data_IF_565543110617
#
_entry.id   IF_565543110617
#
_cell.length_a   1.000
_cell.length_b   1.000
_cell.length_c   1.000
_cell.angle_alpha   90.00
_cell.angle_beta   90.00
_cell.angle_gamma   90.00
#
_symmetry.space_group_name_H-M   'P 1'
#
loop_
_entity.id
_entity.type
_entity.pdbx_description
1 polymer ?
2 polymer ?
3 non-polymer ?
4 non-polymer ?
5 non-polymer ?
6 water ?
#
# COMPACT_ATOMS: atom_id res chain seq x y z
N UNK A 1 18.12 -32.99 0.69
CA UNK A 1 16.86 -33.35 1.41
C UNK A 1 15.85 -32.25 1.17
N UNK A 2 14.65 -32.41 1.75
CA UNK A 2 13.58 -31.44 1.61
C UNK A 2 13.94 -30.08 2.17
N UNK A 3 14.63 -30.04 3.31
CA UNK A 3 15.07 -28.78 3.90
C UNK A 3 15.86 -27.96 2.91
N UNK A 4 16.82 -28.62 2.26
CA UNK A 4 17.70 -27.96 1.33
C UNK A 4 16.99 -27.51 0.08
N UNK A 5 16.10 -28.35 -0.40
CA UNK A 5 15.33 -28.04 -1.59
C UNK A 5 14.48 -26.79 -1.34
N UNK A 6 13.82 -26.75 -0.21
CA UNK A 6 13.03 -25.60 0.19
C UNK A 6 13.80 -24.33 0.27
N UNK A 7 14.87 -24.32 1.06
CA UNK A 7 15.70 -23.12 1.24
C UNK A 7 16.28 -22.66 -0.09
N UNK A 8 16.66 -23.62 -0.93
CA UNK A 8 17.19 -23.27 -2.25
C UNK A 8 16.12 -22.59 -3.09
N UNK A 9 14.92 -23.15 -3.08
CA UNK A 9 13.81 -22.56 -3.85
C UNK A 9 13.53 -21.11 -3.40
N UNK A 10 13.55 -20.87 -2.08
CA UNK A 10 13.34 -19.53 -1.53
C UNK A 10 14.37 -18.53 -1.99
N UNK A 11 15.64 -18.95 -2.01
CA UNK A 11 16.72 -18.11 -2.50
C UNK A 11 16.55 -17.78 -3.95
N UNK A 12 16.29 -18.81 -4.74
CA UNK A 12 16.07 -18.63 -6.16
C UNK A 12 15.03 -17.55 -6.37
N UNK A 13 13.85 -17.72 -5.77
CA UNK A 13 12.80 -16.75 -5.96
C UNK A 13 13.20 -15.36 -5.44
N UNK A 14 13.79 -15.26 -4.26
CA UNK A 14 14.22 -13.90 -3.80
C UNK A 14 15.17 -13.24 -4.78
N UNK A 15 16.13 -14.00 -5.30
CA UNK A 15 17.22 -13.43 -6.11
C UNK A 15 16.78 -13.08 -7.50
N UNK A 16 15.85 -13.85 -8.06
CA UNK A 16 15.42 -13.60 -9.43
C UNK A 16 14.35 -12.47 -9.55
N UNK A 17 13.88 -11.94 -8.42
CA UNK A 17 12.88 -10.87 -8.44
C UNK A 17 13.46 -9.65 -9.18
N UNK A 18 12.88 -9.30 -10.32
CA UNK A 18 13.43 -8.20 -11.11
C UNK A 18 13.41 -6.85 -10.41
N UNK A 19 14.47 -6.07 -10.61
CA UNK A 19 14.56 -4.70 -10.14
C UNK A 19 13.69 -3.79 -11.01
N UNK A 20 12.93 -2.91 -10.39
CA UNK A 20 12.19 -1.92 -11.17
C UNK A 20 13.16 -0.85 -11.65
N UNK A 21 13.27 -0.69 -12.96
CA UNK A 21 14.15 0.31 -13.55
C UNK A 21 13.30 1.27 -14.40
N UNK A 22 12.91 2.37 -13.75
CA UNK A 22 12.15 3.41 -14.39
C UNK A 22 13.05 4.42 -15.07
N UNK A 23 12.45 5.39 -15.76
CA UNK A 23 13.18 6.54 -16.26
C UNK A 23 12.49 7.76 -15.70
N UNK A 24 13.17 8.92 -15.75
CA UNK A 24 12.55 10.14 -15.18
C UNK A 24 11.08 10.30 -15.58
N UNK A 25 10.24 10.58 -14.60
CA UNK A 25 8.79 10.68 -14.83
C UNK A 25 7.92 9.46 -14.53
N UNK A 26 8.51 8.26 -14.55
CA UNK A 26 7.76 7.03 -14.24
C UNK A 26 7.60 6.89 -12.75
N UNK A 27 6.51 6.30 -12.31
CA UNK A 27 6.39 5.93 -10.89
C UNK A 27 6.53 4.41 -10.77
N UNK A 28 6.96 3.91 -9.61
CA UNK A 28 6.94 2.47 -9.43
C UNK A 28 5.54 1.88 -9.53
N UNK A 29 5.38 0.76 -10.24
CA UNK A 29 3.97 0.28 -10.31
C UNK A 29 3.47 -0.46 -9.05
N UNK A 30 2.17 -0.82 -9.06
CA UNK A 30 1.62 -1.78 -8.12
C UNK A 30 2.48 -3.06 -8.06
N UNK A 31 2.71 -3.55 -6.86
CA UNK A 31 3.53 -4.71 -6.61
C UNK A 31 5.00 -4.55 -6.92
N UNK A 32 5.47 -3.32 -7.03
CA UNK A 32 6.91 -3.05 -6.93
C UNK A 32 7.23 -2.77 -5.47
N UNK A 33 7.96 -3.65 -4.81
CA UNK A 33 8.25 -3.48 -3.37
C UNK A 33 7.02 -3.35 -2.50
N UNK A 34 6.94 -2.23 -1.80
CA UNK A 34 5.83 -1.99 -0.89
C UNK A 34 4.58 -1.39 -1.56
N UNK A 35 4.62 -1.04 -2.85
CA UNK A 35 3.45 -0.50 -3.49
C UNK A 35 2.36 -1.59 -3.56
N UNK A 36 1.18 -1.35 -2.93
CA UNK A 36 0.18 -2.38 -2.94
C UNK A 36 -0.45 -2.65 -4.29
N UNK A 37 -1.06 -3.82 -4.39
CA UNK A 37 -1.88 -4.21 -5.55
C UNK A 37 -2.98 -3.18 -5.77
N UNK A 38 -3.35 -3.00 -7.03
CA UNK A 38 -4.53 -2.24 -7.37
C UNK A 38 -5.77 -2.81 -6.69
N UNK A 39 -6.77 -1.95 -6.49
CA UNK A 39 -8.08 -2.39 -6.03
C UNK A 39 -8.65 -3.46 -6.94
N UNK A 40 -9.22 -4.50 -6.34
CA UNK A 40 -9.75 -5.64 -7.07
C UNK A 40 -8.77 -6.24 -8.12
N UNK A 41 -7.47 -6.23 -7.80
CA UNK A 41 -6.50 -7.04 -8.51
C UNK A 41 -6.73 -8.51 -8.23
N UNK A 42 -6.53 -9.34 -9.25
CA UNK A 42 -6.55 -10.81 -9.11
C UNK A 42 -5.18 -11.33 -9.58
N UNK A 43 -4.48 -12.09 -8.73
CA UNK A 43 -3.19 -12.71 -9.16
C UNK A 43 -3.39 -13.76 -10.26
N UNK A 44 -2.34 -13.96 -11.04
CA UNK A 44 -2.33 -14.83 -12.19
C UNK A 44 -1.77 -16.20 -11.77
N UNK A 45 -2.15 -17.29 -12.49
CA UNK A 45 -1.53 -18.59 -12.24
C UNK A 45 -0.03 -18.49 -12.32
N UNK A 46 0.64 -19.07 -11.34
CA UNK A 46 2.09 -19.02 -11.26
C UNK A 46 2.65 -17.96 -10.31
N UNK A 47 1.86 -16.93 -10.01
CA UNK A 47 2.32 -15.82 -9.16
C UNK A 47 2.50 -16.33 -7.73
N UNK A 48 3.49 -15.81 -7.01
CA UNK A 48 3.71 -16.21 -5.63
C UNK A 48 2.88 -15.33 -4.70
N UNK A 49 2.42 -15.92 -3.60
CA UNK A 49 1.50 -15.26 -2.67
C UNK A 49 1.82 -15.68 -1.25
N UNK A 50 1.42 -14.86 -0.29
CA UNK A 50 1.20 -15.32 1.08
C UNK A 50 -0.27 -15.68 1.21
N UNK A 51 -0.54 -16.86 1.75
CA UNK A 51 -1.86 -17.43 1.77
C UNK A 51 -2.19 -17.85 3.19
N UNK A 52 -3.28 -17.33 3.75
CA UNK A 52 -3.72 -17.67 5.10
C UNK A 52 -4.51 -18.98 5.04
N UNK A 53 -3.91 -20.06 5.56
CA UNK A 53 -4.46 -21.41 5.48
C UNK A 53 -4.67 -22.02 6.87
N UNK A 54 -5.84 -22.62 7.05
CA UNK A 54 -6.16 -23.34 8.29
C UNK A 54 -5.85 -24.83 8.13
N UNK A 55 -4.89 -25.34 8.91
CA UNK A 55 -4.71 -26.81 9.09
C UNK A 55 -5.97 -27.56 9.54
N UNK A 56 -5.93 -28.90 9.43
CA UNK A 56 -7.03 -29.77 9.87
C UNK A 56 -7.25 -29.57 11.37
N UNK A 57 -6.15 -29.39 12.12
CA UNK A 57 -6.23 -29.12 13.57
C UNK A 57 -6.43 -27.62 13.95
N UNK A 58 -6.73 -26.76 12.95
CA UNK A 58 -7.20 -25.38 13.19
C UNK A 58 -6.15 -24.26 13.28
N UNK A 59 -4.89 -24.65 13.41
CA UNK A 59 -3.78 -23.73 13.35
C UNK A 59 -3.80 -22.93 12.04
N UNK A 60 -3.81 -21.58 12.14
CA UNK A 60 -3.75 -20.67 10.98
C UNK A 60 -2.33 -20.21 10.72
N UNK A 61 -1.86 -20.35 9.48
CA UNK A 61 -0.57 -19.76 9.08
C UNK A 61 -0.71 -18.98 7.78
N UNK A 62 0.12 -17.96 7.62
CA UNK A 62 0.40 -17.39 6.33
C UNK A 62 1.55 -18.19 5.72
N UNK A 63 1.26 -18.95 4.68
CA UNK A 63 2.28 -19.76 4.02
C UNK A 63 2.72 -19.16 2.70
N UNK A 64 3.95 -19.49 2.26
CA UNK A 64 4.38 -19.18 0.91
C UNK A 64 3.69 -20.16 -0.07
N UNK A 65 3.02 -19.62 -1.10
CA UNK A 65 2.28 -20.42 -2.03
C UNK A 65 2.31 -19.85 -3.45
N UNK A 66 1.71 -20.60 -4.39
CA UNK A 66 1.62 -20.20 -5.79
C UNK A 66 0.17 -20.30 -6.29
N UNK A 67 -0.31 -19.28 -6.99
CA UNK A 67 -1.68 -19.31 -7.51
C UNK A 67 -1.77 -20.40 -8.58
N UNK A 68 -2.82 -21.19 -8.48
CA UNK A 68 -3.17 -22.20 -9.48
C UNK A 68 -4.30 -21.69 -10.40
N UNK A 69 -5.35 -21.13 -9.82
CA UNK A 69 -6.48 -20.58 -10.60
C UNK A 69 -7.24 -19.58 -9.76
N UNK A 70 -8.11 -18.82 -10.42
CA UNK A 70 -9.07 -17.98 -9.73
C UNK A 70 -10.42 -18.18 -10.41
N UNK A 71 -11.48 -18.48 -9.65
CA UNK A 71 -12.82 -18.60 -10.22
C UNK A 71 -13.62 -17.31 -10.03
N UNK A 72 -14.07 -16.72 -11.14
CA UNK A 72 -14.86 -15.51 -11.06
C UNK A 72 -16.27 -15.88 -10.65
N UNK A 73 -16.66 -17.14 -10.84
CA UNK A 73 -17.95 -17.65 -10.37
C UNK A 73 -18.08 -17.54 -8.87
N UNK A 74 -17.01 -17.89 -8.15
CA UNK A 74 -17.10 -17.94 -6.70
C UNK A 74 -16.22 -16.91 -6.00
N UNK A 75 -15.40 -16.21 -6.79
CA UNK A 75 -14.38 -15.29 -6.27
C UNK A 75 -13.42 -15.93 -5.26
N UNK A 76 -12.91 -17.11 -5.63
CA UNK A 76 -11.99 -17.90 -4.81
C UNK A 76 -10.82 -18.27 -5.64
N UNK A 77 -9.63 -18.24 -5.04
CA UNK A 77 -8.40 -18.79 -5.62
C UNK A 77 -8.25 -20.27 -5.31
N UNK A 78 -7.48 -20.97 -6.16
CA UNK A 78 -6.79 -22.16 -5.71
C UNK A 78 -5.33 -21.80 -5.60
N UNK A 79 -4.69 -22.18 -4.50
CA UNK A 79 -3.23 -22.07 -4.39
C UNK A 79 -2.58 -23.39 -3.94
N UNK A 80 -1.31 -23.56 -4.31
CA UNK A 80 -0.48 -24.70 -3.95
C UNK A 80 0.64 -24.21 -3.08
N UNK A 81 0.87 -24.94 -1.99
CA UNK A 81 2.03 -24.78 -1.13
C UNK A 81 3.29 -24.93 -1.95
N UNK A 82 4.30 -24.09 -1.72
CA UNK A 82 5.53 -24.25 -2.50
C UNK A 82 6.32 -25.45 -1.98
N UNK A 83 5.96 -25.93 -0.80
CA UNK A 83 6.50 -27.17 -0.19
C UNK A 83 5.73 -28.38 -0.71
N UNK A 84 6.43 -29.28 -1.38
CA UNK A 84 5.85 -30.55 -1.86
C UNK A 84 5.13 -31.36 -0.78
N UNK A 85 5.57 -31.25 0.46
CA UNK A 85 4.91 -31.97 1.54
C UNK A 85 3.51 -31.39 1.81
N UNK A 86 3.19 -30.23 1.27
CA UNK A 86 1.88 -29.65 1.47
C UNK A 86 0.99 -30.19 0.37
N UNK A 87 0.31 -31.29 0.66
CA UNK A 87 -0.37 -32.08 -0.39
C UNK A 87 -1.79 -31.59 -0.75
N UNK A 88 -2.22 -30.53 -0.10
CA UNK A 88 -3.57 -30.03 -0.30
C UNK A 88 -3.58 -28.70 -1.07
N UNK A 89 -4.22 -28.71 -2.23
CA UNK A 89 -4.48 -27.49 -2.98
C UNK A 89 -5.60 -26.78 -2.26
N UNK A 90 -5.35 -25.55 -1.81
CA UNK A 90 -6.28 -24.82 -0.97
C UNK A 90 -7.20 -23.92 -1.81
N UNK A 91 -8.48 -23.93 -1.46
CA UNK A 91 -9.45 -22.92 -1.93
C UNK A 91 -9.53 -21.77 -0.97
N UNK A 92 -9.25 -20.56 -1.42
CA UNK A 92 -9.24 -19.38 -0.52
C UNK A 92 -9.98 -18.16 -1.07
N UNK A 93 -10.63 -17.43 -0.18
CA UNK A 93 -11.16 -16.09 -0.48
C UNK A 93 -10.02 -15.13 -0.73
N UNK A 94 -10.36 -14.06 -1.40
CA UNK A 94 -9.38 -13.06 -1.75
C UNK A 94 -8.73 -12.51 -0.49
N UNK A 95 -9.50 -12.37 0.58
CA UNK A 95 -8.95 -11.80 1.81
C UNK A 95 -7.83 -12.66 2.42
N UNK A 96 -7.71 -13.94 2.04
CA UNK A 96 -6.65 -14.80 2.55
C UNK A 96 -5.42 -14.91 1.62
N UNK A 97 -5.32 -14.02 0.63
CA UNK A 97 -4.26 -14.08 -0.34
C UNK A 97 -3.67 -12.71 -0.51
N UNK A 98 -2.37 -12.58 -0.28
CA UNK A 98 -1.67 -11.33 -0.47
C UNK A 98 -0.62 -11.55 -1.53
N UNK A 99 -0.73 -10.86 -2.68
CA UNK A 99 0.31 -11.00 -3.70
C UNK A 99 1.66 -10.50 -3.20
N UNK A 100 2.70 -11.28 -3.47
CA UNK A 100 4.05 -10.83 -3.19
C UNK A 100 4.44 -9.84 -4.28
N UNK A 101 5.37 -8.95 -3.96
CA UNK A 101 5.89 -8.06 -4.98
C UNK A 101 6.42 -8.80 -6.20
N UNK A 102 6.19 -8.19 -7.36
CA UNK A 102 6.72 -8.68 -8.61
C UNK A 102 7.99 -7.95 -9.07
N UNK A 103 8.32 -6.83 -8.41
CA UNK A 103 9.59 -6.15 -8.60
C UNK A 103 10.25 -5.84 -7.24
N UNK A 104 11.57 -5.81 -7.24
CA UNK A 104 12.33 -5.21 -6.17
C UNK A 104 12.34 -3.71 -6.41
N UNK A 105 12.12 -2.93 -5.36
CA UNK A 105 12.31 -1.47 -5.41
C UNK A 105 13.77 -1.15 -5.20
N UNK A 106 14.28 -0.25 -6.01
CA UNK A 106 15.66 0.16 -5.88
C UNK A 106 15.74 1.29 -4.90
N UNK A 107 16.37 1.07 -3.74
CA UNK A 107 16.44 2.15 -2.75
C UNK A 107 17.09 3.44 -3.28
N UNK A 108 17.99 3.30 -4.25
CA UNK A 108 18.74 4.45 -4.82
C UNK A 108 17.92 5.27 -5.83
N UNK A 109 16.79 4.73 -6.32
CA UNK A 109 15.95 5.47 -7.27
C UNK A 109 14.48 5.60 -6.87
N UNK A 110 13.96 4.63 -6.11
CA UNK A 110 12.53 4.64 -5.76
C UNK A 110 12.31 4.30 -4.30
N UNK A 111 12.93 5.06 -3.38
CA UNK A 111 12.84 4.73 -1.98
C UNK A 111 11.41 4.83 -1.41
N UNK A 112 10.50 5.51 -2.10
CA UNK A 112 9.10 5.57 -1.68
C UNK A 112 8.35 4.24 -1.90
N UNK A 113 8.97 3.31 -2.61
CA UNK A 113 8.41 1.99 -2.83
C UNK A 113 8.97 0.98 -1.82
N UNK A 114 9.59 1.47 -0.73
CA UNK A 114 10.03 0.58 0.37
C UNK A 114 9.21 0.84 1.62
N UNK A 115 9.11 -0.17 2.46
CA UNK A 115 8.49 0.01 3.76
C UNK A 115 9.39 0.88 4.65
N UNK A 116 8.76 1.71 5.45
CA UNK A 116 9.45 2.63 6.36
C UNK A 116 9.85 1.93 7.67
N UNK A 117 10.93 2.39 8.29
CA UNK A 117 11.27 1.94 9.64
C UNK A 117 10.06 1.97 10.54
N UNK A 118 9.95 0.90 11.31
CA UNK A 118 8.89 0.66 12.26
C UNK A 118 7.49 0.41 11.70
N UNK A 119 7.36 0.25 10.37
CA UNK A 119 6.11 -0.26 9.81
C UNK A 119 5.86 -1.70 10.19
N UNK A 120 4.62 -2.03 10.54
CA UNK A 120 4.23 -3.42 10.75
C UNK A 120 4.07 -4.10 9.38
N UNK A 121 4.71 -5.25 9.19
CA UNK A 121 4.62 -6.05 7.99
C UNK A 121 4.41 -7.53 8.34
N UNK A 122 4.05 -8.34 7.34
CA UNK A 122 4.21 -9.79 7.40
C UNK A 122 5.49 -10.12 6.66
N UNK A 123 6.36 -10.88 7.30
CA UNK A 123 7.66 -11.24 6.72
C UNK A 123 7.95 -12.72 6.93
N UNK A 124 8.59 -13.33 5.94
CA UNK A 124 8.93 -14.76 5.99
C UNK A 124 10.02 -14.99 7.01
N UNK A 125 9.80 -15.91 7.92
CA UNK A 125 10.75 -16.11 9.01
C UNK A 125 11.84 -17.05 8.54
N UNK A 126 13.12 -16.74 8.89
CA UNK A 126 14.19 -17.61 8.45
C UNK A 126 13.97 -19.08 8.77
N UNK A 127 14.40 -19.91 7.81
CA UNK A 127 14.34 -21.38 7.86
C UNK A 127 12.90 -21.89 7.78
N UNK A 128 11.95 -21.02 7.47
CA UNK A 128 10.56 -21.49 7.34
C UNK A 128 10.05 -21.08 5.96
N UNK A 129 8.83 -21.50 5.64
CA UNK A 129 8.14 -20.99 4.46
C UNK A 129 6.89 -20.21 4.86
N UNK A 130 6.88 -19.66 6.09
CA UNK A 130 5.72 -18.90 6.62
C UNK A 130 6.08 -17.45 7.03
N UNK A 131 5.02 -16.63 7.04
CA UNK A 131 5.09 -15.20 7.27
C UNK A 131 4.54 -14.92 8.65
N UNK A 132 5.21 -14.00 9.34
CA UNK A 132 4.81 -13.61 10.68
C UNK A 132 4.94 -12.12 10.86
N UNK A 133 4.24 -11.61 11.84
CA UNK A 133 4.24 -10.16 12.13
C UNK A 133 5.64 -9.67 12.59
N UNK A 134 6.06 -8.55 12.00
CA UNK A 134 7.34 -7.94 12.24
C UNK A 134 7.30 -6.40 11.98
N UNK A 135 8.23 -5.68 12.60
CA UNK A 135 8.45 -4.28 12.37
C UNK A 135 9.72 -4.16 11.57
N UNK A 136 9.69 -3.25 10.60
CA UNK A 136 10.84 -2.93 9.81
C UNK A 136 11.83 -2.28 10.76
N UNK A 137 13.06 -2.75 10.70
CA UNK A 137 14.16 -2.23 11.48
C UNK A 137 15.03 -1.34 10.57
N UNK A 138 15.44 -1.86 9.43
CA UNK A 138 16.15 -1.08 8.41
C UNK A 138 15.72 -1.52 7.03
N UNK A 139 15.39 -0.58 6.14
CA UNK A 139 15.22 -0.94 4.72
C UNK A 139 16.54 -1.30 4.02
N UNK A 140 16.45 -1.91 2.84
CA UNK A 140 17.68 -2.09 2.09
C UNK A 140 18.25 -0.75 1.66
N UNK A 141 19.58 -0.64 1.65
CA UNK A 141 20.27 0.55 1.12
C UNK A 141 20.63 0.38 -0.34
N UNK A 142 20.96 -0.84 -0.74
CA UNK A 142 21.30 -1.16 -2.13
C UNK A 142 20.34 -2.19 -2.68
N UNK A 143 20.22 -2.28 -4.02
CA UNK A 143 19.24 -3.21 -4.59
C UNK A 143 19.40 -4.68 -4.22
N UNK A 144 20.60 -5.11 -3.85
CA UNK A 144 20.80 -6.48 -3.39
C UNK A 144 20.43 -6.72 -1.92
N UNK A 145 20.32 -5.66 -1.14
CA UNK A 145 20.12 -5.80 0.32
C UNK A 145 18.73 -6.35 0.71
N UNK A 146 18.72 -7.10 1.80
CA UNK A 146 17.50 -7.51 2.46
C UNK A 146 17.00 -6.35 3.35
N UNK A 147 15.73 -6.40 3.70
CA UNK A 147 15.23 -5.72 4.88
C UNK A 147 15.85 -6.37 6.12
N UNK A 148 16.05 -5.56 7.14
CA UNK A 148 16.24 -6.05 8.51
C UNK A 148 14.87 -5.87 9.18
N UNK A 149 14.39 -6.88 9.91
CA UNK A 149 13.12 -6.76 10.64
C UNK A 149 13.20 -7.28 12.10
N UNK A 150 12.32 -6.76 12.93
CA UNK A 150 12.12 -7.32 14.26
C UNK A 150 10.81 -8.09 14.30
N UNK A 151 10.87 -9.41 14.43
CA UNK A 151 9.68 -10.21 14.57
C UNK A 151 9.10 -10.11 15.97
N UNK A 152 7.77 -10.08 16.05
CA UNK A 152 7.12 -10.24 17.31
C UNK A 152 7.46 -11.64 17.75
N UNK A 153 7.88 -11.75 18.99
CA UNK A 153 8.46 -12.99 19.53
C UNK A 153 8.37 -12.90 21.06
N UNK A 154 7.41 -13.63 21.60
CA UNK A 154 7.14 -13.61 23.03
C UNK A 154 8.21 -14.35 23.85
N UNK A 155 9.14 -15.03 23.19
CA UNK A 155 10.27 -15.63 23.91
C UNK A 155 11.36 -14.61 24.26
N UNK A 156 11.24 -13.37 23.77
CA UNK A 156 12.11 -12.29 24.25
C UNK A 156 11.42 -11.46 25.31
N UNK A 157 12.18 -10.95 26.27
CA UNK A 157 11.58 -10.15 27.35
C UNK A 157 10.87 -8.91 26.83
N UNK A 158 11.41 -8.29 25.77
CA UNK A 158 10.81 -7.09 25.18
C UNK A 158 9.80 -7.39 24.08
N UNK A 159 9.54 -8.68 23.82
CA UNK A 159 8.58 -9.07 22.81
C UNK A 159 9.00 -9.08 21.33
N UNK A 160 10.28 -8.85 21.05
CA UNK A 160 10.83 -8.82 19.67
C UNK A 160 12.14 -9.61 19.50
N UNK A 161 12.28 -10.26 18.35
CA UNK A 161 13.50 -10.92 17.99
C UNK A 161 14.57 -9.88 17.77
N UNK A 162 15.83 -10.31 17.71
CA UNK A 162 16.83 -9.42 17.16
C UNK A 162 16.57 -9.21 15.70
N UNK A 163 17.28 -8.25 15.07
CA UNK A 163 17.25 -7.95 13.64
C UNK A 163 17.47 -9.20 12.84
N UNK A 164 16.54 -9.53 11.97
CA UNK A 164 16.69 -10.67 11.06
C UNK A 164 16.47 -10.19 9.62
N UNK A 165 17.23 -10.75 8.70
CA UNK A 165 17.19 -10.32 7.30
C UNK A 165 16.11 -11.04 6.47
N UNK A 166 15.29 -10.28 5.75
CA UNK A 166 14.26 -10.84 4.86
C UNK A 166 14.29 -10.09 3.54
N UNK A 167 14.37 -10.85 2.46
CA UNK A 167 14.38 -10.29 1.12
C UNK A 167 13.09 -9.55 0.78
N UNK A 168 13.17 -8.59 -0.13
CA UNK A 168 12.01 -7.82 -0.61
C UNK A 168 10.86 -8.69 -1.12
N UNK A 169 11.18 -9.81 -1.75
CA UNK A 169 10.16 -10.78 -2.21
C UNK A 169 9.22 -11.21 -1.11
N UNK A 170 9.69 -11.21 0.13
CA UNK A 170 9.00 -11.85 1.23
C UNK A 170 8.61 -10.94 2.36
N UNK A 171 8.39 -9.68 2.04
CA UNK A 171 7.88 -8.70 3.00
C UNK A 171 6.66 -8.02 2.38
N UNK A 172 5.52 -8.12 3.06
CA UNK A 172 4.25 -7.57 2.58
C UNK A 172 3.56 -6.87 3.71
N UNK A 173 2.60 -6.02 3.36
CA UNK A 173 1.87 -5.23 4.36
C UNK A 173 1.06 -6.14 5.26
N UNK A 174 0.96 -5.78 6.54
CA UNK A 174 0.12 -6.47 7.52
C UNK A 174 -1.03 -5.55 7.88
N UNK B 5 -14.06 31.11 3.48
CA UNK B 5 -15.13 30.46 2.59
C UNK B 5 -14.68 29.07 2.05
N UNK B 6 -13.57 29.07 1.32
CA UNK B 6 -13.10 27.79 0.73
C UNK B 6 -12.76 26.73 1.78
N UNK B 7 -12.14 27.13 2.88
CA UNK B 7 -11.74 26.14 3.90
C UNK B 7 -12.97 25.46 4.51
N UNK B 8 -14.06 26.24 4.65
CA UNK B 8 -15.34 25.73 5.10
C UNK B 8 -15.87 24.65 4.19
N UNK B 9 -15.83 24.90 2.88
CA UNK B 9 -16.29 23.95 1.91
C UNK B 9 -15.43 22.68 1.96
N UNK B 10 -14.11 22.83 2.10
CA UNK B 10 -13.20 21.67 2.09
C UNK B 10 -13.36 20.82 3.32
N UNK B 11 -13.52 21.47 4.47
CA UNK B 11 -13.80 20.77 5.74
C UNK B 11 -15.13 20.01 5.61
N UNK B 12 -16.14 20.67 5.06
CA UNK B 12 -17.45 20.05 4.93
C UNK B 12 -17.37 18.88 3.97
N UNK B 13 -16.53 18.98 2.93
CA UNK B 13 -16.36 17.87 1.98
C UNK B 13 -15.74 16.63 2.66
N UNK B 14 -14.80 16.85 3.56
CA UNK B 14 -14.17 15.75 4.31
C UNK B 14 -15.17 15.09 5.30
N UNK B 15 -15.98 15.94 5.93
CA UNK B 15 -17.05 15.51 6.87
C UNK B 15 -18.14 14.68 6.19
N UNK B 16 -18.62 15.16 5.05
CA UNK B 16 -19.73 14.52 4.31
C UNK B 16 -19.33 13.28 3.48
N UNK B 17 -18.02 13.01 3.37
CA UNK B 17 -17.55 11.74 2.79
C UNK B 17 -18.21 10.57 3.50
N UNK B 18 -18.99 9.81 2.77
CA UNK B 18 -19.72 8.77 3.46
C UNK B 18 -18.82 7.64 3.98
N UNK B 19 -19.21 7.06 5.10
CA UNK B 19 -18.58 5.88 5.63
C UNK B 19 -18.96 4.71 4.76
N UNK B 20 -18.01 3.78 4.54
CA UNK B 20 -18.31 2.51 3.86
C UNK B 20 -18.96 1.58 4.88
N UNK B 21 -20.20 1.21 4.61
CA UNK B 21 -20.99 0.31 5.45
C UNK B 21 -21.18 -0.89 4.57
N UNK B 22 -20.24 -1.81 4.57
CA UNK B 22 -20.36 -2.93 3.69
C UNK B 22 -21.39 -3.87 4.28
N UNK B 23 -20.95 -5.06 4.60
CA UNK B 23 -21.81 -6.02 5.22
C UNK B 23 -20.88 -6.98 5.89
N UNK B 24 -21.29 -7.48 7.08
CA UNK B 24 -20.52 -8.57 7.70
C UNK B 24 -20.07 -9.57 6.61
N UNK B 25 -18.77 -9.78 6.48
CA UNK B 25 -18.23 -10.71 5.53
C UNK B 25 -17.69 -10.07 4.27
N UNK B 26 -18.11 -8.82 3.97
CA UNK B 26 -17.68 -8.10 2.74
C UNK B 26 -16.32 -7.45 2.89
N UNK B 27 -15.46 -7.63 1.90
CA UNK B 27 -14.21 -6.85 1.79
C UNK B 27 -14.52 -5.43 1.23
N UNK B 28 -13.69 -4.42 1.58
CA UNK B 28 -13.97 -3.03 1.15
C UNK B 28 -13.60 -2.70 -0.33
N UNK B 29 -14.43 -1.87 -0.99
CA UNK B 29 -14.17 -1.61 -2.41
C UNK B 29 -12.93 -0.71 -2.65
N UNK B 30 -12.42 -0.70 -3.89
CA UNK B 30 -11.46 0.33 -4.29
C UNK B 30 -11.97 1.75 -3.96
N UNK B 31 -11.06 2.61 -3.57
CA UNK B 31 -11.38 3.98 -3.15
C UNK B 31 -12.16 4.10 -1.84
N UNK B 32 -12.30 3.01 -1.09
CA UNK B 32 -12.65 3.10 0.34
C UNK B 32 -11.39 3.35 1.15
N UNK B 33 -11.26 4.56 1.69
CA UNK B 33 -10.07 4.93 2.48
C UNK B 33 -8.73 4.72 1.75
N UNK B 34 -7.86 3.87 2.33
CA UNK B 34 -6.53 3.56 1.77
C UNK B 34 -6.52 2.53 0.61
N UNK B 35 -7.67 1.92 0.31
CA UNK B 35 -7.69 0.88 -0.77
C UNK B 35 -7.52 1.57 -2.13
N UNK B 36 -6.46 1.18 -2.92
CA UNK B 36 -6.18 1.85 -4.19
C UNK B 36 -7.26 1.67 -5.25
N UNK B 37 -7.33 2.59 -6.19
CA UNK B 37 -8.24 2.47 -7.30
C UNK B 37 -7.97 1.20 -8.09
N UNK B 38 -8.96 0.74 -8.84
CA UNK B 38 -8.79 -0.43 -9.71
C UNK B 38 -7.71 -0.12 -10.75
N UNK B 39 -7.15 -1.16 -11.36
CA UNK B 39 -6.22 -0.98 -12.46
C UNK B 39 -6.94 -0.31 -13.62
N UNK B 40 -6.31 0.70 -14.21
CA UNK B 40 -6.88 1.33 -15.39
C UNK B 40 -8.17 2.15 -15.07
N UNK B 41 -8.35 2.50 -13.81
CA UNK B 41 -9.42 3.40 -13.38
C UNK B 41 -9.32 4.82 -13.96
N UNK B 42 -10.48 5.42 -14.29
CA UNK B 42 -10.59 6.81 -14.74
C UNK B 42 -11.63 7.46 -13.86
N UNK B 43 -11.25 8.56 -13.18
CA UNK B 43 -12.15 9.35 -12.36
C UNK B 43 -13.18 10.06 -13.21
N UNK B 44 -14.33 10.34 -12.61
CA UNK B 44 -15.44 10.96 -13.31
C UNK B 44 -15.40 12.43 -13.16
N UNK B 45 -16.00 13.13 -14.11
CA UNK B 45 -16.26 14.57 -13.99
C UNK B 45 -16.83 14.87 -12.63
N UNK B 46 -16.25 15.82 -11.93
CA UNK B 46 -16.75 16.14 -10.59
C UNK B 46 -16.02 15.50 -9.41
N UNK B 47 -15.35 14.38 -9.64
CA UNK B 47 -14.60 13.71 -8.55
C UNK B 47 -13.38 14.51 -8.10
N UNK B 48 -13.09 14.47 -6.81
CA UNK B 48 -11.95 15.15 -6.27
C UNK B 48 -10.70 14.29 -6.46
N UNK B 49 -9.59 14.93 -6.72
CA UNK B 49 -8.32 14.24 -6.97
C UNK B 49 -7.15 15.04 -6.42
N UNK B 50 -6.03 14.36 -6.16
CA UNK B 50 -4.79 15.07 -6.03
C UNK B 50 -4.21 15.12 -7.45
N UNK B 51 -3.81 16.30 -7.91
CA UNK B 51 -3.30 16.50 -9.28
C UNK B 51 -1.91 17.13 -9.24
N UNK B 52 -0.95 16.53 -9.96
CA UNK B 52 0.43 16.97 -9.87
C UNK B 52 0.71 18.01 -10.96
N UNK B 53 0.79 19.27 -10.59
CA UNK B 53 0.90 20.36 -11.55
C UNK B 53 2.37 20.84 -11.65
N UNK B 54 2.91 20.85 -12.87
CA UNK B 54 4.29 21.29 -13.14
C UNK B 54 4.22 22.77 -13.48
N UNK B 55 4.80 23.63 -12.65
CA UNK B 55 4.81 25.06 -12.95
C UNK B 55 5.66 25.39 -14.20
N UNK B 56 5.53 26.61 -14.71
CA UNK B 56 6.30 27.05 -15.88
C UNK B 56 7.80 26.90 -15.65
N UNK B 57 8.24 27.13 -14.41
CA UNK B 57 9.67 26.97 -14.04
C UNK B 57 10.08 25.52 -13.75
N UNK B 58 9.14 24.59 -13.86
CA UNK B 58 9.43 23.18 -13.68
C UNK B 58 9.15 22.66 -12.27
N UNK B 59 8.72 23.53 -11.34
CA UNK B 59 8.43 23.11 -9.96
C UNK B 59 7.18 22.19 -9.92
N UNK B 60 7.24 21.10 -9.16
CA UNK B 60 6.12 20.14 -9.08
C UNK B 60 5.38 20.31 -7.78
N UNK B 61 4.05 20.45 -7.83
CA UNK B 61 3.22 20.53 -6.61
C UNK B 61 1.96 19.69 -6.79
N UNK B 62 1.68 18.76 -5.87
CA UNK B 62 0.38 18.06 -5.87
C UNK B 62 -0.66 19.03 -5.27
N UNK B 63 -1.74 19.29 -5.99
CA UNK B 63 -2.83 20.16 -5.55
C UNK B 63 -4.14 19.42 -5.52
N UNK B 64 -5.08 19.91 -4.71
CA UNK B 64 -6.47 19.41 -4.69
C UNK B 64 -7.17 19.99 -5.90
N UNK B 65 -7.77 19.12 -6.69
CA UNK B 65 -8.44 19.53 -7.90
C UNK B 65 -9.70 18.68 -8.11
N UNK B 66 -10.51 19.09 -9.09
CA UNK B 66 -11.73 18.39 -9.43
C UNK B 66 -11.68 18.06 -10.90
N UNK B 67 -12.00 16.82 -11.24
CA UNK B 67 -11.93 16.38 -12.62
C UNK B 67 -12.99 17.10 -13.47
N UNK B 68 -12.58 17.57 -14.64
CA UNK B 68 -13.46 18.19 -15.62
C UNK B 68 -13.79 17.18 -16.74
N UNK B 69 -12.77 16.60 -17.35
CA UNK B 69 -12.94 15.66 -18.44
C UNK B 69 -11.79 14.69 -18.50
N UNK B 70 -11.98 13.61 -19.23
CA UNK B 70 -10.91 12.72 -19.58
C UNK B 70 -11.07 12.44 -21.05
N UNK B 71 -9.96 12.36 -21.77
CA UNK B 71 -9.96 12.03 -23.19
C UNK B 71 -9.19 10.73 -23.47
N UNK B 72 -9.92 9.75 -23.99
CA UNK B 72 -9.34 8.50 -24.45
C UNK B 72 -8.39 8.79 -25.65
N UNK B 73 -8.76 9.78 -26.45
CA UNK B 73 -7.96 10.23 -27.58
C UNK B 73 -6.49 10.49 -27.20
N UNK B 74 -6.26 11.14 -26.04
CA UNK B 74 -4.88 11.50 -25.57
C UNK B 74 -4.47 10.80 -24.29
N UNK B 75 -5.45 10.22 -23.58
CA UNK B 75 -5.19 9.64 -22.24
C UNK B 75 -4.78 10.72 -21.21
N UNK B 76 -5.41 11.88 -21.32
CA UNK B 76 -5.21 12.95 -20.34
C UNK B 76 -6.50 13.37 -19.76
N UNK B 77 -6.42 13.90 -18.54
CA UNK B 77 -7.51 14.59 -17.89
C UNK B 77 -7.36 16.08 -18.08
N UNK B 78 -8.51 16.77 -17.97
CA UNK B 78 -8.53 18.16 -17.55
C UNK B 78 -9.00 18.13 -16.13
N UNK B 79 -8.33 18.90 -15.27
CA UNK B 79 -8.80 19.13 -13.91
C UNK B 79 -8.81 20.63 -13.61
N UNK B 80 -9.66 21.04 -12.67
CA UNK B 80 -9.69 22.41 -12.18
C UNK B 80 -9.16 22.45 -10.76
N UNK B 81 -8.18 23.32 -10.55
CA UNK B 81 -7.73 23.73 -9.21
C UNK B 81 -8.92 24.13 -8.37
N UNK B 82 -9.06 23.53 -7.19
CA UNK B 82 -10.26 23.64 -6.33
C UNK B 82 -10.48 25.07 -5.87
N UNK B 83 -9.43 25.89 -5.92
CA UNK B 83 -9.59 27.27 -5.50
C UNK B 83 -10.35 28.12 -6.54
N UNK B 84 -10.55 27.58 -7.74
CA UNK B 84 -11.41 28.20 -8.76
C UNK B 84 -10.93 29.60 -9.20
N UNK B 85 -9.71 29.99 -8.79
CA UNK B 85 -9.25 31.35 -8.97
C UNK B 85 -8.47 31.48 -10.27
N UNK B 86 -8.64 32.63 -10.95
CA UNK B 86 -7.84 32.96 -12.13
C UNK B 86 -8.00 31.91 -13.21
N UNK B 87 -6.89 31.40 -13.75
CA UNK B 87 -6.95 30.30 -14.74
C UNK B 87 -6.79 28.93 -14.02
N UNK B 88 -7.89 28.30 -13.73
CA UNK B 88 -7.88 27.18 -12.81
C UNK B 88 -7.68 25.81 -13.49
N UNK B 89 -7.68 25.75 -14.82
CA UNK B 89 -7.73 24.46 -15.53
C UNK B 89 -6.35 23.95 -15.92
N UNK B 90 -6.19 22.64 -15.81
CA UNK B 90 -4.94 21.95 -16.16
C UNK B 90 -5.20 20.63 -16.90
N UNK B 91 -4.50 20.48 -18.01
CA UNK B 91 -4.50 19.27 -18.79
C UNK B 91 -3.32 18.47 -18.33
N UNK B 92 -3.54 17.25 -17.93
CA UNK B 92 -2.39 16.43 -17.52
C UNK B 92 -2.58 14.93 -17.66
N UNK B 93 -1.46 14.24 -17.63
CA UNK B 93 -1.43 12.81 -17.79
C UNK B 93 -2.15 12.13 -16.64
N UNK B 94 -2.73 10.97 -16.91
CA UNK B 94 -3.37 10.18 -15.89
C UNK B 94 -2.46 9.87 -14.71
N UNK B 95 -1.18 9.66 -14.95
CA UNK B 95 -0.31 9.30 -13.83
C UNK B 95 -0.02 10.47 -12.91
N UNK B 96 -0.45 11.69 -13.29
CA UNK B 96 -0.36 12.88 -12.41
C UNK B 96 -1.68 13.15 -11.61
N UNK B 97 -2.53 12.13 -11.51
CA UNK B 97 -3.86 12.25 -10.89
C UNK B 97 -4.04 11.05 -9.97
N UNK B 98 -4.27 11.31 -8.68
CA UNK B 98 -4.64 10.28 -7.72
C UNK B 98 -6.08 10.60 -7.31
N UNK B 99 -7.04 9.70 -7.56
CA UNK B 99 -8.36 9.97 -7.02
C UNK B 99 -8.37 9.92 -5.51
N UNK B 100 -9.08 10.86 -4.89
CA UNK B 100 -9.33 10.81 -3.46
C UNK B 100 -10.30 9.66 -3.12
N UNK B 101 -10.27 9.18 -1.88
CA UNK B 101 -11.17 8.11 -1.50
C UNK B 101 -12.60 8.57 -1.66
N UNK B 102 -13.48 7.64 -2.01
CA UNK B 102 -14.92 7.95 -2.16
C UNK B 102 -15.76 7.53 -0.91
N UNK B 103 -15.14 6.81 0.01
CA UNK B 103 -15.71 6.50 1.33
C UNK B 103 -14.63 6.67 2.39
N UNK B 104 -15.03 7.09 3.57
CA UNK B 104 -14.25 6.84 4.78
C UNK B 104 -14.25 5.34 5.03
N UNK B 105 -13.09 4.82 5.42
CA UNK B 105 -13.03 3.53 6.05
C UNK B 105 -13.43 3.64 7.53
N UNK B 106 -14.32 2.74 7.95
CA UNK B 106 -14.79 2.69 9.30
C UNK B 106 -13.78 1.89 10.12
N UNK B 107 -13.06 2.57 11.04
CA UNK B 107 -12.02 1.90 11.81
C UNK B 107 -12.49 0.61 12.52
N UNK B 108 -13.73 0.62 13.01
CA UNK B 108 -14.30 -0.52 13.79
C UNK B 108 -14.48 -1.79 12.94
N UNK B 109 -14.92 -1.62 11.70
CA UNK B 109 -15.22 -2.76 10.85
C UNK B 109 -14.21 -2.98 9.73
N UNK B 110 -13.50 -1.95 9.31
CA UNK B 110 -12.53 -2.09 8.21
C UNK B 110 -11.17 -1.44 8.50
N UNK B 111 -10.53 -1.81 9.62
CA UNK B 111 -9.15 -1.31 9.90
C UNK B 111 -8.18 -1.48 8.74
N UNK B 112 -8.33 -2.55 7.99
CA UNK B 112 -7.42 -2.84 6.92
C UNK B 112 -7.57 -1.86 5.70
N UNK B 113 -8.61 -1.05 5.68
CA UNK B 113 -8.71 0.01 4.66
C UNK B 113 -8.11 1.38 5.15
N UNK B 114 -7.38 1.36 6.26
CA UNK B 114 -6.71 2.56 6.76
C UNK B 114 -5.18 2.47 6.55
N UNK B 115 -4.55 3.61 6.27
CA UNK B 115 -3.09 3.69 6.31
C UNK B 115 -2.60 3.44 7.76
N UNK B 116 -1.47 2.82 7.89
CA UNK B 116 -0.96 2.48 9.21
C UNK B 116 0.22 3.33 9.68
N UNK B 117 0.53 3.20 10.96
CA UNK B 117 1.58 3.99 11.58
C UNK B 117 2.86 3.78 10.78
N UNK B 118 3.54 4.88 10.50
CA UNK B 118 4.82 4.94 9.83
C UNK B 118 4.76 4.93 8.32
N UNK B 119 3.59 4.63 7.78
CA UNK B 119 3.39 4.59 6.35
C UNK B 119 3.58 6.03 5.73
N UNK B 120 4.19 6.08 4.57
CA UNK B 120 4.47 7.32 3.86
C UNK B 120 3.24 7.59 3.01
N UNK B 121 2.76 8.83 3.01
CA UNK B 121 1.53 9.22 2.29
C UNK B 121 1.67 10.67 1.75
N UNK B 122 0.81 11.02 0.82
CA UNK B 122 0.59 12.40 0.51
C UNK B 122 -0.64 12.85 1.30
N UNK B 123 -0.49 13.94 2.04
CA UNK B 123 -1.56 14.52 2.87
C UNK B 123 -1.73 16.04 2.66
N UNK B 124 -2.99 16.48 2.67
CA UNK B 124 -3.32 17.87 2.45
C UNK B 124 -2.89 18.66 3.67
N UNK B 125 -2.02 19.65 3.50
CA UNK B 125 -1.56 20.40 4.68
C UNK B 125 -2.70 21.29 5.17
N UNK B 126 -2.95 21.32 6.51
CA UNK B 126 -4.05 22.11 7.03
C UNK B 126 -4.00 23.57 6.63
N UNK B 127 -5.17 24.10 6.25
CA UNK B 127 -5.36 25.48 5.83
C UNK B 127 -4.78 25.74 4.44
N UNK B 128 -4.44 24.66 3.72
CA UNK B 128 -4.00 24.74 2.34
C UNK B 128 -4.87 23.86 1.43
N UNK B 129 -4.66 23.95 0.14
CA UNK B 129 -5.22 23.03 -0.85
C UNK B 129 -4.10 22.21 -1.55
N UNK B 130 -2.93 22.11 -0.91
CA UNK B 130 -1.80 21.31 -1.40
C UNK B 130 -1.44 20.09 -0.55
N UNK B 131 -1.00 19.03 -1.23
CA UNK B 131 -0.59 17.77 -0.63
C UNK B 131 0.92 17.73 -0.54
N UNK B 132 1.41 17.17 0.55
CA UNK B 132 2.81 17.03 0.83
C UNK B 132 3.08 15.70 1.50
N UNK B 133 4.33 15.24 1.37
CA UNK B 133 4.80 14.03 2.01
C UNK B 133 4.70 14.06 3.52
N UNK B 134 4.20 12.96 4.06
CA UNK B 134 4.01 12.80 5.48
C UNK B 134 4.04 11.34 5.88
N UNK B 135 4.35 11.09 7.15
CA UNK B 135 4.27 9.76 7.75
C UNK B 135 3.05 9.70 8.61
N UNK B 136 2.32 8.61 8.54
CA UNK B 136 1.22 8.39 9.47
C UNK B 136 1.76 8.30 10.91
N UNK B 137 1.20 9.12 11.80
CA UNK B 137 1.46 9.02 13.22
C UNK B 137 0.37 8.16 13.86
N UNK B 138 -0.89 8.39 13.50
CA UNK B 138 -1.96 7.56 14.01
C UNK B 138 -3.15 7.52 13.06
N UNK B 139 -3.63 6.29 12.72
CA UNK B 139 -4.86 6.13 12.04
C UNK B 139 -6.03 6.45 12.95
N UNK B 140 -7.18 6.84 12.37
CA UNK B 140 -8.33 7.12 13.20
C UNK B 140 -8.79 5.88 13.89
N UNK B 141 -9.38 6.05 15.08
CA UNK B 141 -10.04 4.97 15.85
C UNK B 141 -11.55 5.17 16.06
N UNK B 142 -12.08 6.29 15.59
CA UNK B 142 -13.50 6.51 15.55
C UNK B 142 -13.87 6.91 14.11
N UNK B 143 -15.05 6.49 13.61
CA UNK B 143 -15.45 6.87 12.24
C UNK B 143 -15.27 8.36 11.84
N UNK B 144 -15.47 9.28 12.77
CA UNK B 144 -15.34 10.69 12.48
C UNK B 144 -13.92 11.24 12.65
N UNK B 145 -12.98 10.41 13.08
CA UNK B 145 -11.68 10.97 13.39
C UNK B 145 -10.76 11.10 12.17
N UNK B 146 -9.90 12.12 12.25
CA UNK B 146 -8.81 12.33 11.31
C UNK B 146 -7.65 11.37 11.50
N UNK B 147 -6.79 11.32 10.48
CA UNK B 147 -5.44 10.76 10.64
C UNK B 147 -4.62 11.78 11.40
N UNK B 148 -3.65 11.33 12.18
CA UNK B 148 -2.61 12.22 12.70
C UNK B 148 -1.39 11.89 11.90
N UNK B 149 -0.77 12.92 11.34
CA UNK B 149 0.39 12.73 10.45
C UNK B 149 1.55 13.63 10.84
N UNK B 150 2.77 13.20 10.49
CA UNK B 150 3.97 14.03 10.60
C UNK B 150 4.42 14.43 9.20
N UNK B 151 4.28 15.72 8.90
CA UNK B 151 4.73 16.23 7.63
C UNK B 151 6.20 16.33 7.65
N UNK B 152 6.82 15.99 6.52
CA UNK B 152 8.22 16.33 6.28
C UNK B 152 8.30 17.86 6.30
N UNK B 153 9.22 18.38 7.09
CA UNK B 153 9.37 19.81 7.27
C UNK B 153 10.78 20.09 7.78
N UNK B 154 11.64 20.60 6.89
CA UNK B 154 13.05 20.89 7.22
C UNK B 154 13.23 22.11 8.12
N UNK B 155 12.17 22.81 8.47
CA UNK B 155 12.31 23.88 9.44
C UNK B 155 12.42 23.32 10.88
N UNK B 156 12.34 21.98 11.01
CA UNK B 156 12.56 21.28 12.28
C UNK B 156 13.86 20.51 12.14
N UNK B 157 14.68 20.53 13.18
CA UNK B 157 15.96 19.83 13.11
C UNK B 157 15.78 18.32 12.87
N UNK B 158 14.72 17.76 13.44
CA UNK B 158 14.39 16.35 13.27
C UNK B 158 13.79 16.04 11.86
N UNK B 159 13.37 17.08 11.15
CA UNK B 159 12.87 16.93 9.79
C UNK B 159 11.35 16.77 9.70
N UNK B 160 10.66 16.71 10.84
CA UNK B 160 9.19 16.44 10.86
C UNK B 160 8.41 17.44 11.71
N UNK B 161 7.18 17.76 11.29
CA UNK B 161 6.22 18.53 12.10
C UNK B 161 5.79 17.74 13.31
N UNK B 162 5.20 18.43 14.31
CA UNK B 162 4.43 17.72 15.29
C UNK B 162 3.25 17.06 14.63
N UNK B 163 2.58 16.16 15.35
CA UNK B 163 1.42 15.50 14.75
C UNK B 163 0.33 16.50 14.37
N UNK B 164 -0.11 16.43 13.12
CA UNK B 164 -1.16 17.30 12.61
C UNK B 164 -2.33 16.48 12.09
N UNK B 165 -3.54 17.02 12.23
CA UNK B 165 -4.73 16.27 11.84
C UNK B 165 -5.11 16.50 10.41
N UNK B 166 -5.36 15.40 9.66
CA UNK B 166 -5.82 15.45 8.27
C UNK B 166 -6.93 14.40 8.06
N UNK B 167 -8.05 14.81 7.50
CA UNK B 167 -9.20 13.91 7.24
C UNK B 167 -8.88 12.78 6.28
N UNK B 168 -9.61 11.67 6.41
CA UNK B 168 -9.45 10.58 5.44
C UNK B 168 -9.57 11.02 3.99
N UNK B 169 -10.45 11.99 3.70
CA UNK B 169 -10.65 12.40 2.31
C UNK B 169 -9.34 12.92 1.71
N UNK B 170 -8.47 13.43 2.55
CA UNK B 170 -7.27 14.15 2.14
C UNK B 170 -5.91 13.47 2.42
N UNK B 171 -5.94 12.15 2.61
CA UNK B 171 -4.72 11.36 2.70
C UNK B 171 -4.74 10.29 1.63
N UNK B 172 -3.74 10.30 0.74
CA UNK B 172 -3.63 9.29 -0.29
C UNK B 172 -2.20 8.70 -0.43
N UNK B 173 -2.09 7.64 -1.21
CA UNK B 173 -0.78 7.02 -1.51
C UNK B 173 0.28 8.04 -1.99
N UNK B 174 1.51 7.88 -1.50
CA UNK B 174 2.58 8.80 -1.83
C UNK B 174 3.18 8.50 -3.19
N UNK B 175 2.69 9.21 -4.23
CA UNK B 175 3.31 9.16 -5.57
C UNK B 175 4.28 10.32 -5.80
N UNK B 176 4.94 10.79 -4.74
CA UNK B 176 5.88 11.90 -4.86
C UNK B 176 7.28 11.52 -4.31
N UNK B 177 8.31 11.52 -5.19
CA UNK B 177 9.72 11.30 -4.71
C UNK B 177 10.23 12.46 -3.84
N UNK B 178 11.17 12.22 -2.91
CA UNK B 178 11.71 13.32 -2.03
C UNK B 178 12.43 14.43 -2.79
N UNK C 1 4.16 -26.85 4.14
CA UNK C 1 4.85 -25.64 4.65
C UNK C 1 5.77 -26.01 5.78
N UNK C 2 6.78 -25.19 6.00
CA UNK C 2 7.63 -25.35 7.20
C UNK C 2 7.31 -24.17 8.12
N UNK C 3 6.81 -24.47 9.31
CA UNK C 3 6.46 -23.41 10.27
C UNK C 3 7.61 -23.07 11.18
N UNK C 4 7.53 -21.88 11.80
CA UNK C 4 8.41 -21.51 12.90
C UNK C 4 8.41 -22.54 14.04
N UNK C 5 7.25 -23.08 14.39
CA UNK C 5 7.16 -24.00 15.55
C UNK C 5 8.00 -25.25 15.28
N UNK C 6 7.86 -25.77 14.05
CA UNK C 6 8.72 -26.83 13.54
C UNK C 6 10.18 -26.40 13.51
N UNK C 7 10.45 -25.23 12.93
CA UNK C 7 11.82 -24.69 12.81
C UNK C 7 12.52 -24.51 14.17
N UNK C 8 11.72 -24.17 15.19
CA UNK C 8 12.26 -23.87 16.50
C UNK C 8 11.89 -24.99 17.46
N UNK D 1 -4.08 27.40 -6.36
CA UNK D 1 -3.88 26.57 -5.14
C UNK D 1 -3.37 27.45 -3.99
N UNK D 2 -3.80 27.14 -2.78
CA UNK D 2 -3.30 27.79 -1.58
C UNK D 2 -2.18 26.90 -1.07
N UNK D 3 -0.94 27.41 -1.15
CA UNK D 3 0.24 26.67 -0.73
C UNK D 3 0.52 26.88 0.76
N UNK D 4 1.34 26.02 1.31
CA UNK D 4 1.97 26.22 2.61
C UNK D 4 2.94 27.37 2.52
X LIG E 1 -12.88 -12.20 0.34
X LIG F 1 -13.23 -16.34 4.46
X LIG G 1 -7.80 21.93 4.22
X LIG G 1 -6.42 21.68 4.27
X LIG G 1 -8.39 21.75 5.62
X LIG G 1 -7.87 22.72 6.46
X LIG G 1 -9.89 21.89 5.45
X LIG G 1 -10.59 21.63 6.62
X LIG H 1 3.99 13.15 -17.68
X LIG H 1 3.34 12.28 -16.71
X LIG H 1 5.23 12.53 -18.16
X LIG H 1 3.13 13.33 -18.83
X LIG H 1 4.25 14.48 -17.13
X LIG I 1 -9.27 8.50 16.53
X LIG J 1 11.46 -30.63 9.43
X LIG J 1 10.38 -31.37 10.10
X LIG J 1 12.24 -31.53 8.58
X LIG J 1 10.89 -29.59 8.55
X LIG J 1 12.31 -30.00 10.45
#
# INVERSE_FOLDING_TARGET
>A
GRRGVLMTLLQQSAMTLPLWIGKPGDKPPPLCGAIPASGDYVARPGDKVAARVKAVDGDEQWILAEVVSYSHATNKYEVDDIDEEGKERHTLSRRRVIPLPQWKANPETDPEALFQKEQLVLALYPQTTCFYRALIHAPPQRPQDDYSVLFEDTSYADGYSPPLNVAQRYVVACKEPKKK
>B
GRRGVLMTLLQQSAMTLPLWIGKPGDKPPPLCGAIPASGDYVARPGDKVAARVKAVDGDEQWILAEVVSYSHATNKYEVDDIDEEGKERHTLSRRRVIPLPQWKANPETDPEALFQKEQLVLALYPQTTCFYRALIHAPPQRPQDDYSVLFEDTSYADGYSPPLNVAQRYVVACKEPKKK
>C
ARTKQTARKST
>D
ARTKQTARKST
>E hetero
1 UNX UNK
>F hetero
1 UNX UNK
>G hetero
1 GOL C1 O1 C2 O2 C3 O3
>H hetero
1 SO4 S O1 O2 O3 O4
>I hetero
1 UNX UNK
>J hetero
1 SO4 S O1 O2 O3 O4
#
